data_IF_834668366701
#
_entry.id   IF_834668366701
#
_cell.length_a   1.000
_cell.length_b   1.000
_cell.length_c   1.000
_cell.angle_alpha   90.00
_cell.angle_beta   90.00
_cell.angle_gamma   90.00
#
_symmetry.space_group_name_H-M   'P 1'
#
loop_
_entity.id
_entity.type
_entity.pdbx_description
1 polymer ?
#
# COMPACT_ATOMS: atom_id res chain seq x y z
N UNK A 1 41.37 -63.26 -21.22
CA UNK A 1 40.91 -61.87 -19.52
C UNK A 1 41.05 -60.49 -19.72
N UNK A 2 39.81 -59.82 -19.60
CA UNK A 2 39.85 -58.35 -19.71
C UNK A 2 39.03 -57.97 -18.36
N UNK A 3 40.18 -57.06 -18.61
CA UNK A 3 40.11 -56.27 -16.68
C UNK A 3 38.87 -55.12 -16.97
N UNK A 4 37.55 -54.61 -16.90
CA UNK A 4 37.24 -53.82 -16.61
C UNK A 4 37.45 -52.56 -15.51
N UNK A 5 37.71 -51.54 -15.96
CA UNK A 5 38.31 -50.05 -15.19
C UNK A 5 36.78 -49.67 -14.58
N UNK A 6 36.62 -49.54 -13.52
CA UNK A 6 35.64 -48.31 -13.19
C UNK A 6 36.30 -47.33 -12.13
N UNK A 7 35.90 -46.11 -12.98
CA UNK A 7 36.08 -44.11 -12.61
C UNK A 7 35.03 -43.77 -12.14
N UNK A 8 35.00 -44.15 -10.50
CA UNK A 8 34.24 -43.44 -9.59
C UNK A 8 34.33 -42.32 -9.52
N UNK A 9 33.85 -41.18 -10.38
CA UNK A 9 33.39 -39.91 -10.13
C UNK A 9 32.69 -38.81 -8.52
N UNK A 10 33.61 -38.66 -8.02
CA UNK A 10 33.42 -37.95 -6.93
C UNK A 10 33.44 -36.49 -7.65
N UNK A 11 31.97 -35.71 -7.20
CA UNK A 11 31.66 -34.36 -7.06
C UNK A 11 32.24 -33.78 -6.11
N UNK A 12 32.91 -33.03 -6.23
CA UNK A 12 33.24 -32.06 -5.06
C UNK A 12 32.59 -30.94 -5.24
N UNK A 13 31.68 -30.89 -4.25
CA UNK A 13 30.41 -29.73 -4.14
C UNK A 13 31.77 -28.71 -3.21
N UNK A 14 32.13 -27.72 -3.91
CA UNK A 14 32.27 -26.40 -3.59
C UNK A 14 31.28 -25.75 -2.83
N UNK A 15 31.97 -25.55 -1.76
CA UNK A 15 30.61 -24.53 -0.75
C UNK A 15 31.34 -22.94 -0.92
N UNK A 16 32.14 -22.42 -1.66
CA UNK A 16 32.74 -21.39 -1.17
C UNK A 16 31.66 -19.87 -1.67
N UNK A 17 30.70 -19.92 -2.06
CA UNK A 17 29.92 -19.18 -2.30
C UNK A 17 28.32 -19.31 -1.98
N UNK A 18 27.60 -19.69 -0.87
CA UNK A 18 27.13 -19.86 0.04
C UNK A 18 26.47 -18.25 0.04
N UNK A 19 26.03 -17.70 -1.34
CA UNK A 19 24.90 -16.78 -0.85
C UNK A 19 24.17 -16.61 -0.05
N UNK A 20 23.82 -16.13 0.93
CA UNK A 20 23.21 -15.88 2.28
C UNK A 20 21.81 -14.71 1.17
N UNK A 21 20.85 -15.16 0.55
CA UNK A 21 19.95 -14.33 0.15
C UNK A 21 19.25 -13.39 1.09
N UNK A 22 19.39 -12.34 1.37
CA UNK A 22 17.83 -11.65 2.68
C UNK A 22 16.92 -11.40 2.14
N UNK A 23 15.98 -12.05 2.37
CA UNK A 23 14.64 -12.03 1.86
C UNK A 23 14.36 -10.67 2.58
N UNK A 24 14.05 -9.74 1.30
CA UNK A 24 14.18 -8.47 1.66
C UNK A 24 12.11 -8.37 2.32
N UNK A 25 12.11 -8.81 3.73
CA UNK A 25 11.06 -8.84 4.26
C UNK A 25 9.78 -7.17 4.67
N UNK A 26 9.33 -6.69 4.16
CA UNK A 26 8.52 -5.61 4.45
C UNK A 26 8.12 -5.97 5.99
N UNK A 27 9.62 -5.11 6.85
CA UNK A 27 8.66 -5.04 8.32
C UNK A 27 7.66 -4.00 8.47
N UNK A 28 6.64 -4.56 8.91
CA UNK A 28 5.33 -3.95 9.06
C UNK A 28 5.86 -3.29 10.84
N UNK A 29 5.66 -2.35 11.19
CA UNK A 29 5.78 -2.05 12.57
C UNK A 29 4.89 -2.69 12.93
N UNK A 30 4.65 -3.58 14.01
CA UNK A 30 3.22 -3.14 15.25
C UNK A 30 3.25 -2.29 15.54
N UNK A 31 1.88 -1.02 15.24
CA UNK A 31 1.76 0.09 16.04
C UNK A 31 2.87 1.23 16.03
N UNK A 32 3.31 1.37 15.51
CA UNK A 32 4.66 2.56 15.61
C UNK A 32 4.08 3.86 15.92
N UNK A 33 3.86 4.33 17.54
CA UNK A 33 3.09 5.55 17.30
C UNK A 33 3.54 6.66 16.01
N UNK A 34 2.25 7.01 15.07
CA UNK A 34 2.46 7.96 13.86
C UNK A 34 2.62 9.22 14.58
N UNK A 35 3.58 9.43 15.33
CA UNK A 35 3.73 11.23 15.58
C UNK A 35 4.18 12.07 14.87
N UNK A 36 5.00 11.82 13.42
CA UNK A 36 4.96 12.97 12.72
C UNK A 36 4.14 13.46 11.16
N UNK A 37 3.52 14.81 11.34
CA UNK A 37 2.65 14.72 10.56
C UNK A 37 3.39 14.89 8.94
N UNK A 38 2.45 14.76 8.20
CA UNK A 38 3.00 14.38 6.64
C UNK A 38 3.06 15.93 5.95
N UNK A 39 4.10 16.52 5.18
CA UNK A 39 4.31 17.84 4.96
C UNK A 39 3.28 17.41 3.77
N UNK A 40 3.12 18.75 3.41
CA UNK A 40 1.96 18.84 1.97
C UNK A 40 2.48 18.22 0.26
N UNK A 41 4.08 18.24 0.26
CA UNK A 41 4.99 17.33 -0.86
C UNK A 41 4.68 16.05 -0.38
N UNK A 42 4.64 15.41 0.84
CA UNK A 42 5.16 14.18 1.28
C UNK A 42 3.65 13.78 1.55
N UNK A 43 2.31 14.47 1.93
CA UNK A 43 1.46 13.82 1.54
C UNK A 43 0.93 13.24 0.01
N UNK A 44 0.82 14.33 -0.77
CA UNK A 44 0.87 14.35 -1.69
C UNK A 44 1.35 13.39 -2.96
N UNK A 45 2.54 13.29 -2.51
CA UNK A 45 3.50 12.29 -3.59
C UNK A 45 2.80 10.87 -2.82
N UNK A 46 2.70 10.95 -1.65
CA UNK A 46 2.71 9.27 -0.98
C UNK A 46 1.04 8.54 -1.69
N UNK A 47 -0.16 9.98 -1.20
CA UNK A 47 -1.21 9.30 -1.77
C UNK A 47 -1.45 9.14 -3.41
N UNK A 48 -0.76 9.70 -3.97
CA UNK A 48 -0.33 9.69 -5.91
C UNK A 48 0.51 7.82 -5.90
N UNK A 49 1.22 7.73 -4.93
CA UNK A 49 1.75 6.43 -5.13
C UNK A 49 0.94 5.38 -4.16
N UNK A 50 0.38 5.60 -3.57
CA UNK A 50 -1.10 4.45 -3.09
C UNK A 50 -1.82 4.33 -3.84
N UNK A 51 -2.67 5.78 -4.38
CA UNK A 51 -3.58 5.40 -5.68
C UNK A 51 -3.49 4.80 -7.09
N UNK A 52 -2.48 5.22 -7.29
CA UNK A 52 -1.83 5.02 -8.97
C UNK A 52 -0.88 3.77 -9.03
N UNK A 53 -0.02 3.95 -7.79
CA UNK A 53 1.15 2.79 -7.60
C UNK A 53 2.72 3.39 -8.31
N UNK A 54 2.52 4.48 -9.00
CA UNK A 54 3.51 5.06 -9.58
C UNK A 54 4.40 6.75 -8.74
N UNK A 55 4.95 7.17 -9.28
CA UNK A 55 5.56 8.36 -8.65
C UNK A 55 4.99 9.67 -9.76
N UNK A 56 4.58 10.49 -9.18
CA UNK A 56 3.72 11.60 -9.70
C UNK A 56 4.89 12.11 -10.28
N UNK A 57 4.45 13.06 -11.33
CA UNK A 57 5.34 13.98 -11.82
C UNK A 57 5.84 15.67 -11.46
N UNK A 58 7.00 15.43 -11.53
CA UNK A 58 7.57 17.01 -10.37
C UNK A 58 6.47 18.12 -10.94
N UNK A 59 6.59 18.59 -12.08
CA UNK A 59 5.35 19.21 -12.08
C UNK A 59 3.79 19.23 -11.99
N UNK A 60 3.17 18.44 -11.72
CA UNK A 60 1.75 18.29 -11.04
C UNK A 60 2.20 18.33 -9.63
N UNK A 61 3.18 17.73 -8.54
CA UNK A 61 3.49 18.00 -7.52
C UNK A 61 3.83 19.08 -7.05
N UNK A 62 4.47 19.81 -8.06
CA UNK A 62 4.79 21.44 -7.50
C UNK A 62 3.38 22.60 -7.16
N UNK A 63 2.49 21.90 -8.10
CA UNK A 63 1.67 22.89 -8.30
C UNK A 63 0.60 22.56 -7.39
N UNK A 64 0.44 21.02 -7.31
CA UNK A 64 -0.51 20.90 -6.28
C UNK A 64 -0.23 21.52 -4.90
N UNK A 65 1.45 20.85 -4.23
CA UNK A 65 2.05 21.42 -3.11
C UNK A 65 1.83 23.31 -3.08
N UNK A 66 2.01 23.96 -4.24
CA UNK A 66 1.54 25.60 -4.23
C UNK A 66 0.07 25.54 -3.83
N UNK A 67 -0.71 24.92 -4.37
CA UNK A 67 -1.88 24.84 -4.21
C UNK A 67 -2.66 25.08 -2.47
N UNK A 68 -2.35 23.78 -2.46
CA UNK A 68 -2.21 23.08 -0.61
C UNK A 68 -1.99 24.06 0.13
N UNK A 69 -0.56 24.99 -0.23
CA UNK A 69 0.11 25.74 1.02
C UNK A 69 -0.58 26.96 0.56
N UNK A 70 -1.16 27.64 -0.46
CA UNK A 70 -1.59 28.62 -0.23
C UNK A 70 -3.04 28.90 0.40
N UNK A 71 -4.07 27.50 0.40
CA UNK A 71 -5.18 27.50 0.84
C UNK A 71 -4.45 27.43 2.71
N UNK A 72 -5.89 28.09 3.33
CA UNK A 72 -5.66 27.93 4.98
C UNK A 72 -5.97 26.69 5.68
N UNK A 73 -7.12 26.01 4.99
CA UNK A 73 -7.48 24.83 5.40
C UNK A 73 -6.79 23.72 4.34
N UNK A 74 -6.32 23.25 5.61
CA UNK A 74 -4.95 21.86 4.75
C UNK A 74 -6.15 20.84 4.45
N UNK A 75 -7.19 20.49 5.34
CA UNK A 75 -7.94 19.84 5.09
C UNK A 75 -8.96 19.56 4.01
N UNK A 76 -9.75 20.45 3.50
CA UNK A 76 -10.39 20.52 2.70
C UNK A 76 -9.32 20.43 1.34
N UNK A 77 -8.39 21.54 1.24
CA UNK A 77 -7.80 21.19 0.15
C UNK A 77 -6.64 19.70 -0.33
N UNK A 78 -6.79 19.05 1.19
CA UNK A 78 -6.30 17.16 0.60
C UNK A 78 -8.05 16.60 0.02
N UNK A 79 -8.60 17.44 -0.08
CA UNK A 79 -10.06 16.07 0.14
C UNK A 79 -10.40 16.60 -1.16
N UNK A 80 -10.01 18.03 -1.96
CA UNK A 80 -10.26 18.56 -3.39
C UNK A 80 -9.11 17.68 -3.70
N UNK A 81 -8.14 17.37 -3.16
CA UNK A 81 -7.15 17.00 -4.08
C UNK A 81 -7.66 15.60 -4.54
N UNK A 82 -7.65 14.72 -3.48
CA UNK A 82 -8.29 13.03 -3.14
C UNK A 82 -9.58 13.10 -4.64
N UNK A 83 -10.55 14.02 -4.69
CA UNK A 83 -11.64 14.01 -5.25
C UNK A 83 -11.01 14.41 -6.62
N UNK A 84 -10.19 15.12 -7.27
CA UNK A 84 -9.54 15.23 -8.18
C UNK A 84 -8.58 13.67 -8.66
N UNK A 85 -7.86 13.00 -7.91
CA UNK A 85 -7.79 11.87 -8.02
C UNK A 85 -9.06 10.21 -8.34
N UNK A 86 -9.91 10.61 -7.54
CA UNK A 86 -10.38 9.68 -7.95
C UNK A 86 -11.41 9.70 -9.05
N UNK A 87 -11.31 10.50 -9.85
CA UNK A 87 -12.24 11.00 -10.69
C UNK A 87 -11.47 11.22 -11.64
N UNK A 88 -10.14 10.33 -12.00
CA UNK A 88 -9.08 10.31 -12.73
C UNK A 88 -9.23 8.94 -13.33
N UNK A 89 -9.40 9.29 -14.84
CA UNK A 89 -9.81 8.08 -15.76
C UNK A 89 -8.63 7.09 -15.78
N UNK A 90 -7.21 7.22 -15.32
CA UNK A 90 -5.99 6.46 -15.22
C UNK A 90 -5.99 5.97 -13.92
N UNK A 91 -6.90 6.03 -12.60
CA UNK A 91 -7.22 5.52 -11.58
C UNK A 91 -7.58 4.12 -12.05
N UNK A 92 -7.37 2.94 -11.50
CA UNK A 92 -7.71 1.63 -11.47
C UNK A 92 -7.94 1.24 -10.03
N UNK A 93 -9.16 1.46 -10.07
CA UNK A 93 -9.91 0.60 -8.51
C UNK A 93 -10.43 -0.74 -8.86
N UNK A 94 -9.79 -1.50 -7.62
CA UNK A 94 -10.90 -3.05 -7.92
C UNK A 94 -12.08 -2.42 -8.39
N UNK A 95 -12.82 -3.56 -8.50
CA UNK A 95 -14.60 -3.45 -8.19
C UNK A 95 -14.87 -3.60 -6.93
N UNK A 96 -16.34 -3.13 -7.20
CA UNK A 96 -16.55 -3.59 -5.73
C UNK A 96 -17.09 -5.25 -5.80
N UNK A 97 -17.40 -5.94 -6.57
CA UNK A 97 -17.37 -7.30 -6.60
C UNK A 97 -16.11 -7.91 -6.19
N UNK A 98 -14.96 -7.60 -6.68
CA UNK A 98 -13.50 -7.91 -6.62
C UNK A 98 -13.46 -7.97 -5.09
N UNK A 99 -13.82 -6.42 -4.27
CA UNK A 99 -13.62 -6.71 -2.66
C UNK A 99 -14.41 -7.85 -2.44
N UNK A 100 -15.61 -7.69 -2.72
CA UNK A 100 -16.70 -8.85 -2.25
C UNK A 100 -16.62 -10.45 -1.87
N UNK A 101 -15.26 -10.42 -3.09
CA UNK A 101 -15.06 -12.34 -3.68
C UNK A 101 -14.17 -12.41 -2.26
N UNK A 102 -13.47 -11.54 -2.02
CA UNK A 102 -11.91 -11.64 -0.88
C UNK A 102 -12.04 -10.28 -0.16
N UNK A 103 -13.44 -10.39 0.85
CA UNK A 103 -13.23 -8.98 1.82
C UNK A 103 -11.99 -9.56 3.01
N UNK A 104 -11.41 -10.25 3.61
CA UNK A 104 -10.60 -10.44 4.01
C UNK A 104 -9.61 -9.81 3.35
N UNK A 105 -8.58 -10.55 2.66
CA UNK A 105 -8.00 -9.46 1.66
C UNK A 105 -7.42 -8.40 1.50
N UNK A 106 -8.86 -8.18 0.66
CA UNK A 106 -8.78 -6.57 0.44
C UNK A 106 -8.97 -5.48 1.48
N UNK A 107 -9.23 -5.84 2.54
CA UNK A 107 -9.09 -4.99 4.36
C UNK A 107 -8.21 -4.91 4.56
N UNK A 108 -6.83 -6.23 4.42
CA UNK A 108 -5.74 -6.27 4.82
C UNK A 108 -4.62 -5.52 3.80
N UNK A 109 -5.22 -5.80 2.57
CA UNK A 109 -4.28 -5.28 1.64
C UNK A 109 -4.42 -3.48 1.53
N UNK A 110 -5.74 -3.39 1.91
CA UNK A 110 -6.20 -1.56 1.89
C UNK A 110 -5.23 -0.83 3.30
N UNK A 111 -5.27 -1.94 4.20
CA UNK A 111 -4.74 -1.46 5.72
C UNK A 111 -3.09 -1.26 5.12
N UNK A 112 -2.44 -2.53 4.37
CA UNK A 112 -1.03 -2.22 3.83
C UNK A 112 -0.74 -1.27 3.41
N UNK A 113 -1.77 -1.11 2.25
CA UNK A 113 -1.93 0.31 1.01
C UNK A 113 -1.95 1.70 1.79
N UNK A 114 -3.07 1.87 2.82
CA UNK A 114 -2.71 3.38 3.09
C UNK A 114 -1.93 3.22 4.31
N UNK A 115 -1.66 2.89 5.86
CA UNK A 115 -1.48 2.82 6.26
C UNK A 115 -0.05 1.94 6.67
N UNK A 116 0.59 1.35 5.88
CA UNK A 116 1.91 0.51 6.16
C UNK A 116 2.05 -0.72 7.31
N UNK A 117 0.68 -0.83 7.59
CA UNK A 117 0.76 -1.69 8.56
C UNK A 117 -0.54 -3.13 8.54
N UNK A 118 -0.70 -3.94 8.81
CA UNK A 118 -1.68 -4.97 8.95
C UNK A 118 -2.62 -4.28 10.20
N UNK A 119 -4.29 -4.90 9.81
CA UNK A 119 -5.14 -4.39 10.96
C UNK A 119 -4.78 -5.16 11.86
N UNK A 120 -5.24 -4.92 12.80
CA UNK A 120 -5.60 -5.82 13.98
C UNK A 120 -6.85 -6.65 13.84
N UNK A 121 -7.05 -7.82 14.58
CA UNK A 121 -8.08 -8.69 13.98
C UNK A 121 -9.53 -8.35 14.47
N UNK A 122 -9.62 -7.30 15.58
CA UNK A 122 -11.05 -6.70 15.57
C UNK A 122 -11.15 -5.44 14.68
N UNK A 123 -10.09 -4.89 14.33
CA UNK A 123 -10.42 -4.10 13.36
C UNK A 123 -10.87 -4.33 11.98
N UNK A 124 -9.60 -5.87 11.83
CA UNK A 124 -9.90 -6.32 10.40
C UNK A 124 -11.49 -7.12 10.59
N UNK A 125 -12.29 -7.02 11.57
CA UNK A 125 -13.67 -7.80 11.90
C UNK A 125 -14.62 -6.78 11.23
N UNK A 126 -14.55 -5.85 12.04
CA UNK A 126 -15.38 -4.71 12.49
C UNK A 126 -15.48 -4.08 10.95
N UNK A 127 -14.09 -3.67 9.88
CA UNK A 127 -14.64 -3.25 8.47
C UNK A 127 -15.17 -4.53 7.63
N UNK A 128 -14.77 -5.72 7.20
CA UNK A 128 -15.45 -6.63 6.69
C UNK A 128 -16.58 -7.07 7.03
N UNK A 129 -17.36 -6.94 8.24
CA UNK A 129 -18.31 -7.03 9.17
C UNK A 129 -19.21 -5.09 8.25
N UNK A 130 -18.79 -4.40 8.21
CA UNK A 130 -19.15 -3.11 7.74
C UNK A 130 -19.71 -3.19 6.69
N UNK A 131 -19.03 -3.73 5.40
CA UNK A 131 -18.51 -4.22 3.80
C UNK A 131 -19.76 -4.68 3.59
N UNK A 132 -20.05 -5.77 4.42
CA UNK A 132 -20.76 -6.89 3.89
C UNK A 132 -22.07 -6.63 4.36
N UNK A 133 -22.14 -5.98 5.44
CA UNK A 133 -23.97 -5.90 5.97
C UNK A 133 -24.38 -4.54 5.09
N UNK A 134 -23.41 -4.14 4.38
CA UNK A 134 -23.98 -3.00 3.61
C UNK A 134 -23.64 -2.64 1.69
N UNK A 135 -24.32 -3.46 0.99
CA UNK A 135 -23.72 -3.24 -0.17
C UNK A 135 -23.92 -2.22 -0.82
N UNK A 136 -24.34 -0.89 -0.77
CA UNK A 136 -24.33 0.32 -0.89
C UNK A 136 -22.44 0.41 -0.97
N UNK A 137 -22.12 0.15 -0.12
CA UNK A 137 -20.40 0.71 0.34
C UNK A 137 -19.82 0.04 -0.98
N UNK A 138 -19.04 0.96 -1.79
CA UNK A 138 -18.23 0.83 -2.90
C UNK A 138 -16.49 0.86 -2.37
N UNK A 139 -16.10 0.66 -2.96
CA UNK A 139 -14.73 0.50 -3.03
C UNK A 139 -14.13 2.35 -2.56
N UNK A 140 -14.95 2.68 -3.81
CA UNK A 140 -14.23 4.45 -3.56
C UNK A 140 -14.45 5.07 -1.49
N UNK A 141 -15.68 4.80 -1.45
CA UNK A 141 -16.12 5.18 -0.12
C UNK A 141 -15.00 4.69 0.57
N UNK A 142 -14.68 3.00 0.61
CA UNK A 142 -13.59 2.51 1.69
C UNK A 142 -12.21 3.08 1.78
N UNK A 143 -12.06 3.29 0.45
CA UNK A 143 -10.49 4.15 0.01
C UNK A 143 -10.24 5.87 0.78
N UNK A 144 -11.81 6.82 0.28
CA UNK A 144 -12.13 7.89 0.53
C UNK A 144 -11.46 7.99 2.19
N UNK A 145 -12.61 6.85 3.74
CA UNK A 145 -12.63 6.85 4.77
C UNK A 145 -11.04 6.55 4.92
N UNK A 146 -10.40 5.30 4.44
CA UNK A 146 -8.97 5.67 4.95
C UNK A 146 -7.89 6.51 4.64
N UNK A 147 -8.30 7.15 3.70
CA UNK A 147 -7.50 8.52 3.30
C UNK A 147 -7.94 9.65 3.94
N UNK A 148 -9.02 9.94 4.01
CA UNK A 148 -9.14 10.65 5.10
C UNK A 148 -9.21 10.58 6.73
N UNK A 149 -8.72 9.58 7.01
CA UNK A 149 -8.69 9.51 8.65
C UNK A 149 -7.68 9.88 8.90
N UNK A 150 -6.89 10.30 10.61
CA UNK A 150 -5.92 10.85 11.13
C UNK A 150 -4.76 10.08 11.00
N UNK A 151 -4.59 8.90 10.91
CA UNK A 151 -3.78 7.75 10.61
C UNK A 151 -3.04 7.93 9.74
N UNK A 152 -3.90 8.67 8.17
CA UNK A 152 -3.15 8.85 7.23
C UNK A 152 -2.39 9.90 6.63
N UNK A 153 -2.63 11.06 7.62
CA UNK A 153 -1.43 11.74 7.90
C UNK A 153 -0.73 11.95 8.78
N UNK A 154 0.02 11.07 8.95
CA UNK A 154 0.78 10.37 10.03
C UNK A 154 1.85 9.65 9.87
N UNK A 155 3.30 10.08 9.64
CA UNK A 155 4.15 8.53 9.79
C UNK A 155 3.87 8.06 10.55
#
# INVERSE_FOLDING_TARGET
MFTACHKEVREEVNYDQVMYGINNVAVYSSSAEKERQKTPVQYISILYGDLFGQRIPNNELNKLTLISLANGDKTMANELILSHYLNSPQLLLPTDQQMRDDLNTFVEATYIRFYKRYPTPYEKLFFVNLIDDDQAITVEMVYTAFILANEYYFY
#
